data_IF_559260546144
#
_entry.id   IF_559260546144
#
_cell.length_a   1.000
_cell.length_b   1.000
_cell.length_c   1.000
_cell.angle_alpha   90.00
_cell.angle_beta   90.00
_cell.angle_gamma   90.00
#
_symmetry.space_group_name_H-M   'P 1'
#
loop_
_entity.id
_entity.type
_entity.pdbx_description
1 polymer ?
#
# COMPACT_ATOMS: atom_id res chain seq x y z
N UNK A 1 39.27 12.37 28.45
CA UNK A 1 40.48 12.57 27.67
C UNK A 1 39.79 13.54 26.05
N UNK A 2 40.06 14.38 25.94
CA UNK A 2 39.47 15.24 24.92
C UNK A 2 39.13 14.29 23.68
N UNK A 3 37.81 14.84 23.22
CA UNK A 3 37.46 14.54 21.55
C UNK A 3 36.61 15.99 21.59
N UNK A 4 37.24 17.08 21.10
CA UNK A 4 37.28 18.44 19.94
C UNK A 4 35.69 18.17 19.43
N UNK A 5 35.09 19.63 19.13
CA UNK A 5 34.23 19.85 17.49
C UNK A 5 34.30 19.04 16.58
N UNK A 6 32.53 18.99 16.25
CA UNK A 6 32.48 19.18 14.64
C UNK A 6 31.21 19.78 14.42
N UNK A 7 31.46 21.03 14.01
CA UNK A 7 29.49 21.62 13.41
C UNK A 7 29.12 21.10 12.64
N UNK A 8 27.52 21.19 12.09
CA UNK A 8 27.13 20.80 11.05
C UNK A 8 26.51 19.22 10.66
N UNK A 9 25.30 19.17 11.38
CA UNK A 9 24.50 18.34 10.69
C UNK A 9 23.47 18.18 12.17
N UNK A 10 21.95 19.16 12.04
CA UNK A 10 20.98 18.25 12.28
C UNK A 10 20.93 17.20 11.56
N UNK A 11 21.63 15.89 11.96
CA UNK A 11 20.91 14.66 11.20
C UNK A 11 19.53 14.82 12.06
N UNK A 12 18.10 14.61 11.31
CA UNK A 12 17.35 14.17 11.51
C UNK A 12 17.51 12.53 11.59
N UNK A 13 18.02 11.82 12.42
CA UNK A 13 18.13 10.63 12.89
C UNK A 13 16.38 10.82 12.99
N UNK A 14 15.41 10.71 12.25
CA UNK A 14 14.41 9.83 12.81
C UNK A 14 15.15 8.08 12.93
N UNK A 15 14.93 8.27 13.84
CA UNK A 15 14.73 6.52 14.49
C UNK A 15 13.65 5.67 13.57
N UNK A 16 13.97 4.52 13.26
CA UNK A 16 12.98 3.95 12.63
C UNK A 16 11.48 3.61 13.88
N UNK A 17 11.05 4.43 14.06
CA UNK A 17 9.62 4.75 14.79
C UNK A 17 9.28 3.49 13.82
N UNK A 18 8.81 2.12 14.70
CA UNK A 18 7.73 1.81 13.79
C UNK A 18 6.19 2.31 13.95
N UNK A 19 6.46 2.98 12.29
CA UNK A 19 5.75 3.73 11.87
C UNK A 19 4.78 2.54 11.22
N UNK A 20 3.59 2.23 11.13
CA UNK A 20 2.82 1.53 10.27
C UNK A 20 3.03 3.12 9.13
N UNK A 21 3.28 2.34 7.96
CA UNK A 21 3.80 4.14 6.82
C UNK A 21 2.24 4.36 6.69
N UNK A 22 1.82 5.73 6.98
CA UNK A 22 0.43 6.52 6.80
C UNK A 22 0.20 5.99 5.28
N UNK A 23 0.82 5.92 4.45
CA UNK A 23 -0.08 4.96 3.68
C UNK A 23 -0.97 3.80 3.68
N UNK A 24 -0.29 2.85 4.56
CA UNK A 24 -0.27 1.54 4.92
C UNK A 24 -1.91 1.32 5.64
N UNK A 25 -1.52 2.39 6.77
CA UNK A 25 -2.83 3.04 7.43
C UNK A 25 -4.04 3.59 6.38
N UNK A 26 -3.83 4.78 6.00
CA UNK A 26 -4.73 5.08 4.82
C UNK A 26 -5.42 4.38 3.65
N UNK A 27 -4.47 3.02 3.41
CA UNK A 27 -5.27 1.80 2.61
C UNK A 27 -5.93 0.99 3.27
N UNK A 28 -5.47 0.61 4.22
CA UNK A 28 -6.62 -0.59 5.26
C UNK A 28 -7.45 0.14 5.76
N UNK A 29 -7.60 1.70 6.36
CA UNK A 29 -8.81 2.53 6.51
C UNK A 29 -9.63 2.71 5.36
N UNK A 30 -9.46 2.95 4.29
CA UNK A 30 -10.20 2.77 2.99
C UNK A 30 -10.87 1.74 2.79
N UNK A 31 -10.18 0.58 2.74
CA UNK A 31 -11.01 -0.84 2.57
C UNK A 31 -11.91 -1.10 3.42
N UNK A 32 -12.12 -0.60 4.76
CA UNK A 32 -12.77 -0.33 6.19
C UNK A 32 -13.84 0.28 5.92
N UNK A 33 -13.91 1.55 5.15
CA UNK A 33 -14.57 2.04 4.87
C UNK A 33 -15.34 2.22 4.10
N UNK A 34 -14.55 1.29 2.96
CA UNK A 34 -15.66 0.85 1.94
C UNK A 34 -16.78 -0.91 2.04
N UNK A 35 -16.46 -0.97 3.39
CA UNK A 35 -17.29 -2.32 4.06
C UNK A 35 -15.93 -3.91 3.54
N UNK A 36 -14.42 -3.70 3.14
CA UNK A 36 -14.19 -4.39 2.81
C UNK A 36 -13.70 -5.02 4.40
N UNK A 37 -13.91 -5.90 4.62
CA UNK A 37 -12.83 -6.93 5.96
C UNK A 37 -11.92 -7.75 5.64
N UNK A 38 -11.40 -7.60 6.37
CA UNK A 38 -10.39 -9.24 6.14
C UNK A 38 -10.05 -9.87 7.81
N UNK A 39 -9.38 -10.87 7.85
CA UNK A 39 -9.34 -11.58 9.60
C UNK A 39 -8.66 -10.93 10.59
N UNK A 40 -8.66 -10.79 11.66
CA UNK A 40 -7.90 -9.92 12.18
C UNK A 40 -6.52 -10.15 12.19
N UNK A 41 -5.72 -9.82 12.33
CA UNK A 41 -4.21 -10.19 12.21
C UNK A 41 -3.35 -10.27 10.79
N UNK A 42 -4.45 -10.13 9.14
CA UNK A 42 -4.41 -10.20 8.08
C UNK A 42 -3.74 -8.69 7.20
N UNK A 43 -4.10 -7.95 8.18
CA UNK A 43 -3.41 -6.44 7.82
C UNK A 43 -2.39 -6.49 6.67
N UNK A 44 -1.10 -6.78 7.09
CA UNK A 44 0.04 -7.27 6.21
C UNK A 44 0.07 -7.93 4.55
N UNK A 45 -1.61 -8.99 4.75
CA UNK A 45 -1.44 -9.68 3.58
C UNK A 45 -2.09 -8.50 2.63
N UNK A 46 -3.11 -7.63 3.19
CA UNK A 46 -3.90 -6.51 2.55
C UNK A 46 -2.99 -5.86 2.01
N UNK A 47 -1.97 -5.11 2.85
CA UNK A 47 -0.78 -4.00 2.35
C UNK A 47 -0.12 -4.83 1.30
N UNK A 48 0.10 -6.35 1.55
CA UNK A 48 1.20 -6.62 0.33
C UNK A 48 0.29 -7.04 -0.79
N UNK A 49 -0.69 -7.26 -0.99
CA UNK A 49 -1.74 -7.15 -2.04
C UNK A 49 -2.44 -5.58 -2.62
N UNK A 50 -1.89 -4.77 -2.13
CA UNK A 50 -2.05 -2.99 -2.29
C UNK A 50 -0.46 -2.79 -3.00
N UNK A 51 0.42 -3.73 -2.46
CA UNK A 51 1.75 -3.25 -3.43
C UNK A 51 1.88 -4.23 -4.62
N UNK A 52 1.19 -5.24 -4.66
CA UNK A 52 1.25 -5.81 -5.84
C UNK A 52 0.27 -5.23 -7.36
N UNK A 53 -0.93 -4.71 -6.41
CA UNK A 53 -0.93 -4.33 -7.57
C UNK A 53 -0.54 -2.74 -8.27
N UNK A 54 0.70 -2.03 -7.36
CA UNK A 54 1.43 -1.47 -8.31
C UNK A 54 2.50 -2.22 -9.27
N UNK A 55 2.98 -3.06 -8.69
CA UNK A 55 3.65 -3.60 -9.17
C UNK A 55 3.25 -4.20 -10.69
N UNK A 56 1.75 -4.87 -10.92
CA UNK A 56 1.20 -5.01 -11.95
C UNK A 56 0.88 -3.56 -12.81
N UNK A 57 0.81 -2.15 -12.13
CA UNK A 57 0.52 -1.52 -13.04
C UNK A 57 2.31 -1.03 -13.63
N UNK A 58 3.55 -1.33 -12.67
CA UNK A 58 4.47 -0.77 -13.70
C UNK A 58 5.09 -1.87 -14.81
N UNK A 59 4.37 -2.86 -14.36
CA UNK A 59 4.77 -4.06 -15.15
C UNK A 59 4.06 -3.82 -17.01
N UNK A 60 2.79 -3.13 -16.69
CA UNK A 60 1.88 -2.70 -17.75
C UNK A 60 1.04 -3.54 -18.00
N UNK A 61 0.35 -4.29 -16.98
CA UNK A 61 -0.72 -5.02 -16.65
C UNK A 61 -2.15 -3.66 -17.09
N UNK A 62 -3.07 -4.54 -17.95
CA UNK A 62 -4.34 -4.05 -17.44
C UNK A 62 -5.10 -4.49 -16.30
N UNK A 63 -6.27 -3.06 -16.10
CA UNK A 63 -6.95 -3.53 -15.09
C UNK A 63 -7.70 -4.96 -14.66
N UNK A 64 -8.11 -5.43 -15.56
CA UNK A 64 -8.74 -6.90 -15.32
C UNK A 64 -7.41 -8.15 -15.05
N UNK A 65 -6.09 -8.17 -15.38
CA UNK A 65 -5.41 -8.73 -14.78
C UNK A 65 -5.05 -8.61 -13.84
N UNK A 66 -4.63 -7.24 -13.10
CA UNK A 66 -4.89 -6.76 -11.61
C UNK A 66 -6.16 -7.50 -10.90
N UNK A 67 -7.09 -7.01 -11.62
CA UNK A 67 -8.31 -7.45 -10.39
C UNK A 67 -8.70 -8.92 -10.38
N UNK A 68 -7.87 -9.98 -11.61
CA UNK A 68 -7.75 -11.17 -11.22
C UNK A 68 -6.49 -12.09 -10.18
N UNK A 69 -5.67 -11.30 -10.57
CA UNK A 69 -4.38 -11.54 -9.73
C UNK A 69 -4.78 -10.94 -8.01
N UNK A 70 -5.98 -10.47 -7.89
CA UNK A 70 -5.98 -9.64 -6.32
C UNK A 70 -7.29 -10.99 -6.04
N UNK A 71 -8.04 -11.19 -6.81
CA UNK A 71 -9.15 -11.94 -6.61
C UNK A 71 -8.23 -13.30 -6.14
N UNK A 72 -7.25 -13.53 -6.89
CA UNK A 72 -6.55 -14.73 -6.84
C UNK A 72 -6.22 -15.23 -5.48
N UNK A 73 -5.04 -13.60 -5.13
CA UNK A 73 -4.39 -13.71 -3.91
C UNK A 73 -5.38 -13.90 -3.04
N UNK A 74 -6.34 -13.06 -2.90
CA UNK A 74 -7.36 -12.91 -1.67
C UNK A 74 -8.59 -14.14 -1.58
N UNK A 75 -8.45 -14.68 -2.55
CA UNK A 75 -10.09 -15.46 -2.81
C UNK A 75 -11.01 -15.28 -2.76
N UNK A 76 -11.22 -13.52 -3.43
CA UNK A 76 -12.19 -12.80 -3.64
C UNK A 76 -13.29 -13.60 -5.03
N UNK A 77 -14.38 -13.50 -4.81
CA UNK A 77 -15.48 -13.89 -6.10
C UNK A 77 -15.63 -12.90 -6.68
N UNK A 78 -15.80 -11.67 -5.41
CA UNK A 78 -16.61 -10.77 -6.41
C UNK A 78 -15.55 -9.43 -5.89
N UNK A 79 -16.57 -8.08 -6.39
CA UNK A 79 -16.76 -6.69 -6.51
C UNK A 79 -15.14 -5.87 -5.40
N UNK A 80 -14.65 -6.40 -4.36
CA UNK A 80 -14.12 -5.62 -3.48
C UNK A 80 -13.04 -5.76 -4.20
N UNK A 81 -12.45 -6.27 -5.16
CA UNK A 81 -10.71 -6.08 -5.66
C UNK A 81 -11.05 -4.85 -6.66
N UNK A 82 -11.83 -4.29 -7.31
CA UNK A 82 -12.20 -2.78 -8.19
C UNK A 82 -11.67 -1.85 -6.93
N UNK A 83 -12.30 -1.47 -5.81
CA UNK A 83 -12.07 -1.13 -4.53
C UNK A 83 -10.85 -1.14 -3.76
N UNK A 84 -10.21 -2.42 -3.81
CA UNK A 84 -8.80 -2.87 -3.20
C UNK A 84 -7.52 -1.77 -4.28
N UNK A 85 -7.71 -2.47 -6.09
CA UNK A 85 -6.98 -1.48 -6.60
C UNK A 85 -6.93 -0.17 -6.42
N UNK A 86 -8.63 0.35 -6.23
CA UNK A 86 -8.39 1.85 -6.39
C UNK A 86 -8.12 2.36 -5.16
N UNK A 87 -8.15 1.89 -4.23
CA UNK A 87 -7.61 2.26 -2.70
C UNK A 87 -5.96 2.20 -3.00
N UNK A 88 -5.58 1.20 -3.41
CA UNK A 88 -3.77 1.05 -3.56
C UNK A 88 -3.19 1.59 -4.50
N UNK A 89 -4.27 2.18 -5.20
CA UNK A 89 -3.10 2.71 -6.72
C UNK A 89 -3.33 4.29 -5.77
N UNK A 90 -4.70 4.91 -5.39
CA UNK A 90 -4.47 6.25 -4.60
C UNK A 90 -3.78 6.35 -3.52
N UNK A 91 -3.29 5.07 -2.73
CA UNK A 91 -2.31 5.39 -1.44
C UNK A 91 -0.67 5.05 -1.82
N UNK A 92 -0.50 4.03 -2.83
CA UNK A 92 0.93 3.64 -3.27
C UNK A 92 1.47 4.24 -4.50
N UNK A 93 0.64 4.55 -5.45
CA UNK A 93 0.79 4.61 -7.04
C UNK A 93 0.35 5.74 -7.36
N UNK A 94 -0.31 6.43 -7.14
CA UNK A 94 -1.11 7.89 -7.35
C UNK A 94 -0.80 7.86 -9.35
N UNK A 95 0.75 7.93 -9.17
CA UNK A 95 0.73 7.92 -10.89
C UNK A 95 0.02 7.54 -11.97
N UNK A 96 -0.34 6.15 -11.48
CA UNK A 96 -1.13 5.18 -12.49
C UNK A 96 -2.65 5.34 -11.85
N UNK A 97 -2.89 6.23 -11.37
CA UNK A 97 -4.90 6.78 -11.55
C UNK A 97 -5.17 6.54 -12.63
N UNK A 98 -4.74 7.33 -13.90
CA UNK A 98 -5.29 6.86 -14.97
C UNK A 98 -5.81 5.57 -15.67
N UNK A 99 -5.19 4.68 -14.82
CA UNK A 99 -5.60 3.20 -15.50
C UNK A 99 -6.85 2.85 -14.77
N UNK A 100 -7.00 3.52 -14.13
CA UNK A 100 -8.49 3.47 -13.32
C UNK A 100 -9.60 3.82 -14.06
N UNK A 101 -10.91 3.21 -14.19
CA UNK A 101 -12.15 3.87 -15.14
C UNK A 101 -13.04 5.24 -14.08
#
# INVERSE_FOLDING_TARGET
>A
MAGLLSAGAVAFAVAPLAQADPADDQYLQTLQRHGIGWPSGSDGMMINVGHAVCQDWSAGDTLAQTVGDVQKTLGLSNNGSGTIIGAATAAYCPEFRSKLP
#
